data_IF_897276715862
#
_entry.id   IF_897276715862
#
_cell.length_a   1.000
_cell.length_b   1.000
_cell.length_c   1.000
_cell.angle_alpha   90.00
_cell.angle_beta   90.00
_cell.angle_gamma   90.00
#
_symmetry.space_group_name_H-M   'P 1'
#
loop_
_entity.id
_entity.type
_entity.pdbx_description
1 polymer ?
#
# COMPACT_ATOMS: atom_id res chain seq x y z
N UNK A 1 22.46 2.43 0.87
CA UNK A 1 22.50 1.97 -0.61
C UNK A 1 22.96 0.66 -0.60
N UNK A 2 24.00 0.26 0.28
CA UNK A 2 24.40 -1.13 0.76
C UNK A 2 23.56 -2.30 0.11
N UNK A 3 22.32 -2.08 1.31
CA UNK A 3 21.11 -3.46 1.17
C UNK A 3 20.17 -3.25 0.47
N UNK A 4 20.07 -2.24 -0.46
CA UNK A 4 19.90 -2.33 -2.16
C UNK A 4 20.56 -2.93 -2.98
N UNK A 5 21.96 -2.65 -3.30
CA UNK A 5 22.69 -3.02 -4.37
C UNK A 5 22.93 -4.73 -3.37
N UNK A 6 23.63 -4.64 -2.09
CA UNK A 6 23.49 -6.18 -1.77
C UNK A 6 22.34 -7.75 -2.34
N UNK A 7 21.02 -7.22 -2.02
CA UNK A 7 20.24 -8.01 -2.21
C UNK A 7 19.17 -7.14 -3.53
N UNK A 8 19.93 -6.18 -4.44
CA UNK A 8 19.60 -6.37 -6.03
C UNK A 8 17.92 -5.65 -5.83
N UNK A 9 17.65 -5.00 -4.86
CA UNK A 9 15.94 -4.37 -5.09
C UNK A 9 15.77 -3.49 -6.13
N UNK A 10 14.66 -3.98 -6.68
CA UNK A 10 14.40 -3.02 -7.49
C UNK A 10 13.65 -1.28 -7.08
N UNK A 11 13.16 -1.91 -5.70
CA UNK A 11 12.35 -0.52 -5.24
C UNK A 11 12.90 -0.69 -3.65
N UNK A 12 12.56 0.86 -3.41
CA UNK A 12 12.66 0.73 -1.31
C UNK A 12 10.96 0.97 -0.97
N UNK A 13 10.72 0.57 -0.46
CA UNK A 13 9.34 1.29 0.42
C UNK A 13 10.02 1.82 1.79
N UNK A 14 9.72 3.27 1.95
CA UNK A 14 9.53 3.69 2.84
C UNK A 14 8.02 3.69 3.50
N UNK A 15 8.33 3.01 4.72
CA UNK A 15 7.24 3.04 5.78
C UNK A 15 7.05 4.06 6.48
N UNK A 16 8.16 4.00 7.21
CA UNK A 16 7.95 5.16 8.37
C UNK A 16 7.80 6.82 7.97
N UNK A 17 8.19 7.77 8.74
CA UNK A 17 7.56 9.12 8.84
C UNK A 17 8.45 9.79 7.94
N UNK A 18 9.32 9.23 6.92
CA UNK A 18 10.24 10.19 6.51
C UNK A 18 9.65 11.40 5.69
N UNK A 19 9.80 12.32 5.57
CA UNK A 19 9.66 13.73 5.11
C UNK A 19 10.16 13.59 3.74
N UNK A 20 9.54 14.16 3.13
CA UNK A 20 9.54 14.85 1.47
C UNK A 20 10.84 14.70 1.04
N UNK A 21 12.20 15.36 1.76
CA UNK A 21 13.47 15.86 1.40
C UNK A 21 14.41 14.97 1.59
N UNK A 22 14.01 13.53 2.61
CA UNK A 22 14.48 12.68 2.63
C UNK A 22 14.08 11.83 0.93
N UNK A 23 13.25 11.60 0.62
CA UNK A 23 12.23 11.45 -0.35
C UNK A 23 13.19 11.77 -1.57
N UNK A 24 13.39 13.08 -1.94
CA UNK A 24 14.58 13.71 -2.91
C UNK A 24 15.32 13.20 -2.36
N UNK A 25 16.21 13.33 -1.33
CA UNK A 25 17.50 12.97 -1.26
C UNK A 25 17.85 11.39 -1.91
N UNK A 26 17.16 10.31 -1.78
CA UNK A 26 17.31 8.96 -2.21
C UNK A 26 16.80 9.11 -3.77
N UNK A 27 16.09 9.90 -3.92
CA UNK A 27 15.36 9.95 -5.35
C UNK A 27 16.64 10.06 -6.05
N UNK A 28 17.44 11.46 -6.03
CA UNK A 28 18.96 11.96 -6.69
C UNK A 28 19.86 11.20 -6.57
N UNK A 29 19.97 10.02 -5.53
CA UNK A 29 20.76 8.67 -5.65
C UNK A 29 20.28 7.47 -6.29
N UNK A 30 19.16 7.31 -7.72
CA UNK A 30 18.66 6.93 -8.37
C UNK A 30 17.98 5.86 -8.17
N UNK A 31 17.40 5.87 -6.62
CA UNK A 31 16.33 4.96 -6.00
C UNK A 31 14.97 5.03 -6.33
N UNK A 32 14.33 3.73 -7.03
CA UNK A 32 12.87 3.72 -7.03
C UNK A 32 12.15 3.67 -5.46
N UNK A 33 11.29 4.52 -5.57
CA UNK A 33 10.60 5.07 -4.16
C UNK A 33 8.64 4.56 -4.34
N UNK A 34 8.53 3.65 -3.12
CA UNK A 34 7.12 3.65 -2.68
C UNK A 34 7.27 4.30 -1.68
N UNK A 35 6.45 5.11 -1.23
CA UNK A 35 6.21 5.63 0.00
C UNK A 35 4.99 5.23 0.89
N UNK A 36 4.78 5.10 1.84
CA UNK A 36 3.44 4.41 2.47
C UNK A 36 2.88 5.38 3.41
N UNK A 37 1.74 5.16 3.34
CA UNK A 37 1.06 6.76 3.95
C UNK A 37 -0.35 5.81 4.52
N UNK A 38 -0.16 5.99 5.61
CA UNK A 38 -1.32 5.68 6.87
C UNK A 38 -2.47 6.78 6.56
N UNK A 39 -3.81 5.99 5.97
CA UNK A 39 -5.16 6.66 5.84
C UNK A 39 -6.22 6.57 6.29
N UNK A 40 -7.11 7.12 6.98
CA UNK A 40 -8.17 7.23 7.15
C UNK A 40 -9.76 8.18 6.53
N UNK A 41 -10.27 8.33 7.12
CA UNK A 41 -11.91 9.00 5.94
C UNK A 41 -11.33 10.59 6.43
N UNK A 42 -10.53 11.19 7.25
CA UNK A 42 -10.34 12.18 7.63
C UNK A 42 -8.83 12.89 6.82
N UNK A 43 -7.77 11.74 6.01
CA UNK A 43 -6.86 11.77 5.64
C UNK A 43 -7.13 13.10 4.59
N UNK A 44 -6.18 14.06 4.39
CA UNK A 44 -6.10 15.27 3.44
C UNK A 44 -4.54 14.72 2.34
N UNK A 45 -5.27 14.53 1.44
CA UNK A 45 -4.24 14.13 0.25
C UNK A 45 -3.11 15.32 -0.04
N UNK A 46 -3.49 16.68 0.15
CA UNK A 46 -2.61 17.52 -0.25
C UNK A 46 -1.47 17.21 0.63
N UNK A 47 -1.54 16.83 1.88
CA UNK A 47 -0.23 16.43 2.80
C UNK A 47 0.64 15.91 2.02
N UNK A 48 0.67 15.03 0.97
CA UNK A 48 1.55 14.09 0.16
C UNK A 48 1.86 14.58 -1.34
N UNK A 49 1.47 15.81 -1.49
CA UNK A 49 1.60 16.55 -2.52
C UNK A 49 3.39 16.82 -2.73
N UNK A 50 4.24 16.83 -2.17
CA UNK A 50 5.27 17.14 -2.13
C UNK A 50 6.00 16.05 -2.27
N UNK A 51 5.61 14.96 -2.12
CA UNK A 51 6.18 13.81 -2.45
C UNK A 51 6.07 12.90 -3.61
N UNK A 52 5.25 13.63 -4.53
CA UNK A 52 5.06 13.49 -6.33
C UNK A 52 6.32 12.88 -7.17
N UNK A 53 7.06 14.51 -7.01
CA UNK A 53 8.03 14.13 -7.90
C UNK A 53 9.05 13.04 -7.20
N UNK A 54 8.74 12.70 -6.51
CA UNK A 54 10.09 11.76 -6.02
C UNK A 54 9.88 10.04 -5.98
N UNK A 55 8.53 9.66 -5.92
CA UNK A 55 7.90 8.52 -5.47
C UNK A 55 7.44 7.91 -6.82
N UNK A 56 7.55 6.50 -7.23
CA UNK A 56 6.84 6.09 -8.04
C UNK A 56 5.58 5.59 -8.50
N UNK A 57 5.59 5.27 -6.86
CA UNK A 57 4.00 4.67 -6.30
C UNK A 57 3.73 4.86 -4.80
N UNK A 58 2.38 5.04 -4.33
CA UNK A 58 2.09 5.26 -2.83
C UNK A 58 1.75 3.80 -2.82
N UNK A 59 1.79 3.81 -1.48
CA UNK A 59 1.21 2.84 -0.31
C UNK A 59 0.51 3.51 0.16
N UNK A 60 -1.15 2.59 -0.15
CA UNK A 60 -2.37 3.73 1.08
C UNK A 60 -2.38 2.17 1.97
N UNK A 61 -2.22 1.97 3.25
CA UNK A 61 -2.51 1.65 4.13
C UNK A 61 -3.57 2.21 5.33
N UNK A 62 -4.33 1.04 5.33
CA UNK A 62 -5.79 1.69 6.61
C UNK A 62 -5.61 1.68 7.76
N UNK A 63 -5.71 2.60 8.40
CA UNK A 63 -5.00 2.70 9.77
C UNK A 63 -5.71 1.96 10.88
N UNK A 64 -5.58 0.74 10.96
CA UNK A 64 -6.77 -0.41 11.73
C UNK A 64 -5.68 0.11 13.17
N UNK A 65 -6.11 0.62 14.36
CA UNK A 65 -5.65 1.14 15.14
C UNK A 65 -5.79 0.06 16.06
N UNK A 66 -7.39 -0.80 15.83
CA UNK A 66 -7.83 -2.08 16.65
C UNK A 66 -8.32 -3.21 15.80
N UNK A 67 -7.61 -4.30 16.94
CA UNK A 67 -7.84 -5.89 16.77
C UNK A 67 -9.43 -5.35 17.93
N UNK A 68 -10.43 -5.36 17.27
CA UNK A 68 -11.81 -5.65 18.28
C UNK A 68 -12.56 -3.97 18.32
N UNK A 69 -13.85 -4.19 18.19
CA UNK A 69 -14.99 -3.51 19.09
C UNK A 69 -15.33 -2.16 18.32
N UNK A 70 -14.88 -1.48 17.20
CA UNK A 70 -15.64 -0.20 16.63
C UNK A 70 -15.97 -0.32 15.34
N UNK A 71 -15.74 -1.58 14.31
CA UNK A 71 -16.80 -1.97 13.31
C UNK A 71 -16.49 -1.01 12.35
N UNK A 72 -15.26 0.30 12.33
CA UNK A 72 -15.51 1.39 11.17
C UNK A 72 -13.83 1.02 10.50
N UNK A 73 -14.25 0.16 9.48
CA UNK A 73 -13.04 -0.26 8.92
C UNK A 73 -12.20 0.93 7.58
N UNK A 74 -11.64 1.33 7.41
CA UNK A 74 -11.03 2.61 6.47
C UNK A 74 -12.03 2.05 5.34
N UNK A 75 -12.83 3.41 5.03
CA UNK A 75 -13.38 3.14 4.14
C UNK A 75 -12.70 3.53 2.43
N UNK A 76 -12.52 2.51 1.74
CA UNK A 76 -11.71 2.56 0.32
C UNK A 76 -12.30 3.79 -0.14
N UNK A 77 -13.58 4.32 -0.07
CA UNK A 77 -14.38 5.30 -1.11
C UNK A 77 -13.46 6.65 -0.95
N UNK A 78 -12.81 6.61 0.31
CA UNK A 78 -12.02 7.69 0.40
C UNK A 78 -10.65 8.05 -0.72
N UNK A 79 -10.52 7.07 -0.81
CA UNK A 79 -9.37 6.89 -2.73
C UNK A 79 -9.67 7.54 -3.44
N UNK A 80 -11.12 7.83 -3.68
CA UNK A 80 -11.94 8.40 -4.81
C UNK A 80 -11.49 10.01 -4.84
N UNK A 81 -10.84 10.52 -3.33
CA UNK A 81 -10.50 11.74 -3.58
C UNK A 81 -8.89 12.05 -3.68
N UNK A 82 -8.04 10.25 -4.17
CA UNK A 82 -6.92 10.90 -4.69
C UNK A 82 -7.24 10.89 -6.12
N UNK A 83 -6.85 12.21 -6.50
CA UNK A 83 -6.82 12.33 -8.52
C UNK A 83 -5.05 13.00 -8.67
N UNK A 84 -4.30 12.55 -7.93
CA UNK A 84 -2.45 12.79 -8.66
C UNK A 84 -2.50 11.69 -9.06
N UNK A 85 -1.40 11.81 -9.95
CA UNK A 85 -0.57 11.05 -11.18
C UNK A 85 0.10 9.52 -10.68
N UNK A 86 0.66 9.97 -9.75
CA UNK A 86 1.60 8.51 -8.72
C UNK A 86 0.62 7.16 -8.71
N UNK A 87 1.14 6.51 -9.48
CA UNK A 87 -0.52 5.57 -9.01
C UNK A 87 0.09 4.57 -7.56
N UNK A 88 -1.07 3.76 -7.05
CA UNK A 88 -0.85 3.16 -5.09
C UNK A 88 -1.76 1.91 -5.14
N UNK A 89 -0.89 1.04 -4.42
CA UNK A 89 -1.38 0.12 -4.03
C UNK A 89 -2.14 0.20 -2.92
N UNK A 90 -3.32 -0.51 -2.97
CA UNK A 90 -4.09 -0.40 -1.95
C UNK A 90 -3.45 -1.37 -0.97
N UNK A 91 -3.40 -1.47 0.76
CA UNK A 91 -3.04 -2.34 1.57
C UNK A 91 -3.77 -1.73 2.68
N UNK A 92 -3.64 -2.57 3.89
CA UNK A 92 -4.50 -2.72 4.85
C UNK A 92 -5.47 -3.80 5.45
N UNK A 93 -4.78 -4.58 5.89
CA UNK A 93 -5.68 -5.38 6.85
C UNK A 93 -6.28 -6.77 5.71
N UNK A 94 -6.06 -6.55 4.27
CA UNK A 94 -6.92 -7.17 3.29
C UNK A 94 -7.07 -8.36 3.50
N UNK A 95 -8.14 -9.70 3.33
CA UNK A 95 -7.96 -10.96 3.58
C UNK A 95 -9.06 -11.43 2.26
N UNK A 96 -8.89 -12.56 2.59
CA UNK A 96 -9.77 -13.50 1.55
C UNK A 96 -11.25 -12.66 1.80
N UNK A 97 -11.80 -12.23 2.72
CA UNK A 97 -13.72 -11.83 2.77
C UNK A 97 -13.88 -10.40 2.11
N UNK A 98 -12.33 -9.68 1.62
CA UNK A 98 -12.29 -8.15 0.85
C UNK A 98 -12.52 -8.82 -0.48
N UNK A 99 -12.37 -9.73 -0.97
CA UNK A 99 -12.57 -10.19 -2.37
C UNK A 99 -13.55 -9.56 -3.18
N UNK A 100 -14.87 -9.64 -2.87
CA UNK A 100 -15.81 -8.85 -3.25
C UNK A 100 -15.95 -7.27 -3.05
N UNK A 101 -15.69 -6.43 -2.00
CA UNK A 101 -15.14 -5.10 -2.27
C UNK A 101 -13.91 -5.16 -3.43
N UNK A 102 -12.89 -5.78 -3.37
CA UNK A 102 -11.59 -5.62 -4.81
C UNK A 102 -12.06 -5.44 -5.40
N UNK A 103 -13.12 -6.61 -6.25
CA UNK A 103 -13.72 -6.58 -7.05
C UNK A 103 -14.82 -5.66 -7.67
N UNK A 104 -15.41 -4.61 -6.44
CA UNK A 104 -16.07 -3.86 -6.92
C UNK A 104 -15.21 -2.42 -6.58
N UNK A 105 -14.05 -2.34 -6.32
CA UNK A 105 -13.35 -0.89 -6.04
C UNK A 105 -12.69 -0.92 -7.29
N UNK A 106 -12.99 0.17 -7.92
CA UNK A 106 -12.04 0.35 -9.21
C UNK A 106 -12.16 2.22 -9.21
N UNK A 107 -10.64 2.44 -9.23
CA UNK A 107 -9.80 3.51 -9.34
C UNK A 107 -8.91 3.50 -10.74
N UNK A 108 -8.81 4.28 -11.50
CA UNK A 108 -8.05 4.81 -12.77
C UNK A 108 -6.74 4.95 -12.22
N UNK A 109 -5.89 4.76 -10.94
CA UNK A 109 -4.65 5.29 -10.34
C UNK A 109 -4.48 4.10 -9.42
N UNK A 110 -5.29 2.83 -9.24
CA UNK A 110 -4.71 2.14 -8.23
C UNK A 110 -3.81 1.04 -9.64
N UNK A 111 -2.73 0.61 -8.93
CA UNK A 111 -1.73 0.15 -9.70
C UNK A 111 -1.86 -1.53 -9.07
N UNK A 112 -2.32 -1.93 -7.75
CA UNK A 112 -2.56 -3.10 -7.42
C UNK A 112 -2.63 -3.40 -5.58
N UNK A 113 -2.82 -4.67 -5.16
CA UNK A 113 -3.36 -4.59 -3.99
C UNK A 113 -1.39 -5.20 -3.35
N UNK A 114 -2.02 -4.79 -1.81
CA UNK A 114 -0.59 -5.03 -0.92
C UNK A 114 -1.13 -6.05 0.16
N UNK A 115 -0.90 -7.25 0.10
CA UNK A 115 -1.36 -8.46 1.24
C UNK A 115 -0.29 -8.54 1.99
N UNK A 116 -0.64 -9.09 3.58
CA UNK A 116 0.31 -9.34 4.65
C UNK A 116 0.07 -10.40 5.45
N UNK A 117 -0.71 -9.94 6.82
CA UNK A 117 -1.10 -10.61 7.88
C UNK A 117 -1.85 -12.01 7.84
N UNK A 118 -3.10 -11.15 7.01
CA UNK A 118 -3.97 -11.90 6.68
C UNK A 118 -4.00 -13.24 6.03
N UNK A 119 -2.55 -13.61 5.50
CA UNK A 119 -2.43 -14.86 4.69
C UNK A 119 -1.02 -15.34 5.16
N UNK A 120 -1.10 -15.39 6.63
CA UNK A 120 -0.20 -15.89 7.45
C UNK A 120 -0.71 -16.47 8.31
N UNK A 121 0.35 -17.80 8.31
CA UNK A 121 -0.16 -19.07 9.76
C UNK A 121 0.24 -18.34 10.77
N UNK A 122 1.21 -17.66 11.08
CA UNK A 122 1.79 -17.36 11.87
C UNK A 122 3.09 -16.19 11.46
N UNK A 123 3.27 -14.95 12.31
CA UNK A 123 3.89 -14.08 11.84
C UNK A 123 4.90 -14.05 11.13
N UNK A 124 5.09 -13.70 9.83
CA UNK A 124 6.41 -14.37 8.75
C UNK A 124 6.68 -15.68 7.99
N UNK A 125 5.33 -16.47 8.52
CA UNK A 125 5.36 -17.33 7.84
C UNK A 125 3.73 -17.36 7.14
N UNK A 126 4.09 -17.48 5.80
CA UNK A 126 2.94 -17.01 4.65
C UNK A 126 2.05 -18.54 4.82
N UNK A 127 0.78 -18.52 4.24
CA UNK A 127 -0.57 -19.82 4.10
C UNK A 127 -0.14 -19.80 2.52
N UNK A 128 0.25 -20.72 2.31
CA UNK A 128 0.86 -20.70 0.48
C UNK A 128 -0.60 -21.83 0.38
N UNK A 129 -1.41 -22.21 0.82
CA UNK A 129 -3.14 -22.32 0.23
C UNK A 129 -3.90 -21.44 0.08
N UNK A 130 -3.91 -20.67 1.22
CA UNK A 130 -4.97 -19.78 1.33
C UNK A 130 -4.31 -18.52 0.51
N UNK A 131 -3.08 -17.66 0.15
CA UNK A 131 -2.54 -17.50 -0.84
C UNK A 131 -2.45 -17.93 -2.28
N UNK A 132 -2.26 -18.50 -2.64
CA UNK A 132 -2.70 -19.53 -3.92
C UNK A 132 -4.01 -19.13 -4.23
N UNK A 133 -4.94 -19.59 -3.53
CA UNK A 133 -6.85 -19.60 -3.84
C UNK A 133 -7.16 -18.01 -3.60
N UNK A 134 -6.47 -17.89 -3.20
CA UNK A 134 -6.88 -15.70 -3.28
C UNK A 134 -6.13 -14.85 -4.37
N UNK A 135 -5.10 -15.35 -5.12
CA UNK A 135 -4.42 -15.46 -5.82
C UNK A 135 -5.02 -15.39 -7.13
N UNK A 136 -5.81 -16.52 -7.62
CA UNK A 136 -6.21 -17.18 -8.33
C UNK A 136 -7.68 -16.03 -8.80
N UNK A 137 -7.81 -16.30 -7.56
CA UNK A 137 -9.50 -15.08 -8.08
C UNK A 137 -9.43 -13.81 -8.51
N UNK A 138 -7.74 -13.45 -8.06
CA UNK A 138 -7.81 -11.66 -8.02
C UNK A 138 -7.81 -11.65 -9.44
N UNK A 139 -6.40 -12.47 -9.90
CA UNK A 139 -6.04 -12.74 -11.42
C UNK A 139 -7.44 -13.13 -12.45
N UNK A 140 -8.50 -12.93 -12.14
CA UNK A 140 -9.82 -12.97 -12.61
C UNK A 140 -10.41 -12.05 -12.85
N UNK A 141 -9.96 -10.86 -11.68
CA UNK A 141 -10.59 -9.68 -12.09
C UNK A 141 -9.57 -8.68 -13.49
#
# INVERSE_FOLDING_TARGET
>A
MEIKRKNKLDFIQLHGTENPCFCKKLFKQGLKLIKSFRIDNFFSFKKIIDYIPFCYYFLFDSNTIYYGGSGKKFCWKKLYEYTFKVPFFLSGGIGPQDFNQIKNFSHSKMFGIDINSKFEINPGRKDDLKLNAFMKKIREL
#
